data_IF_485261647735
#
_entry.id   IF_485261647735
#
_cell.length_a   1.000
_cell.length_b   1.000
_cell.length_c   1.000
_cell.angle_alpha   90.00
_cell.angle_beta   90.00
_cell.angle_gamma   90.00
#
_symmetry.space_group_name_H-M   'P 1'
#
loop_
_entity.id
_entity.type
_entity.pdbx_description
1 polymer ?
#
# COMPACT_ATOMS: atom_id res chain seq x y z
N UNK A 1 -1.42 -62.10 -6.30
CA UNK A 1 -0.02 -60.73 -7.06
C UNK A 1 -0.54 -60.16 -8.22
N UNK A 2 -0.29 -58.98 -7.77
CA UNK A 2 0.28 -57.95 -8.60
C UNK A 2 0.21 -56.53 -7.83
N UNK A 3 1.24 -55.30 -7.67
CA UNK A 3 1.40 -54.86 -6.77
C UNK A 3 1.12 -53.21 -8.24
N UNK A 4 0.36 -52.18 -7.33
CA UNK A 4 0.41 -51.39 -8.12
C UNK A 4 0.74 -49.66 -7.71
N UNK A 5 1.94 -49.21 -7.71
CA UNK A 5 2.01 -47.61 -6.72
C UNK A 5 1.40 -46.79 -6.72
N UNK A 6 1.33 -46.52 -5.42
CA UNK A 6 0.63 -45.23 -5.12
C UNK A 6 1.74 -43.87 -5.13
N UNK A 7 1.89 -42.58 -5.84
CA UNK A 7 2.71 -41.86 -5.74
C UNK A 7 1.98 -40.81 -5.30
N UNK A 8 2.17 -40.64 -3.71
CA UNK A 8 2.42 -39.37 -2.67
C UNK A 8 3.32 -38.51 -3.48
N UNK A 9 2.36 -37.66 -3.82
CA UNK A 9 4.15 -36.00 -3.80
C UNK A 9 3.38 -35.15 -2.31
N UNK A 10 4.90 -35.49 -1.75
CA UNK A 10 4.75 -34.76 -0.16
C UNK A 10 5.77 -33.40 -0.58
N UNK A 11 5.32 -32.62 -0.59
CA UNK A 11 6.39 -31.22 -0.56
C UNK A 11 5.91 -30.83 0.39
N UNK A 12 7.71 -30.48 1.10
CA UNK A 12 7.81 -30.41 2.58
C UNK A 12 7.02 -28.87 3.50
N UNK A 13 7.11 -29.24 4.25
CA UNK A 13 6.42 -27.34 5.08
C UNK A 13 7.73 -27.67 5.78
N UNK A 14 8.85 -26.51 5.29
CA UNK A 14 10.06 -25.95 6.52
C UNK A 14 9.57 -25.31 7.30
N UNK A 15 9.13 -25.57 8.71
CA UNK A 15 9.40 -24.21 9.74
C UNK A 15 10.92 -24.69 9.91
N UNK A 16 11.42 -22.99 9.75
CA UNK A 16 12.78 -22.63 10.29
C UNK A 16 12.57 -22.45 11.72
N UNK A 17 12.79 -23.42 12.81
CA UNK A 17 13.21 -23.64 13.82
C UNK A 17 14.83 -22.49 13.59
N UNK A 18 14.62 -21.11 14.15
CA UNK A 18 15.84 -20.74 14.41
C UNK A 18 16.65 -21.66 16.42
N UNK A 19 17.41 -22.57 15.52
CA UNK A 19 18.55 -23.02 16.91
C UNK A 19 19.74 -22.23 16.66
N UNK A 20 19.43 -21.13 17.30
CA UNK A 20 21.36 -20.40 17.34
C UNK A 20 22.20 -20.91 18.54
N UNK A 21 23.36 -21.67 18.63
CA UNK A 21 23.87 -21.99 19.43
C UNK A 21 24.93 -21.01 19.08
N UNK A 22 25.13 -20.12 20.57
CA UNK A 22 26.90 -19.58 20.96
C UNK A 22 28.08 -20.00 20.37
N UNK A 23 28.72 -19.38 19.68
CA UNK A 23 30.12 -19.13 19.90
C UNK A 23 30.78 -17.78 19.42
N UNK A 24 30.81 -17.15 20.83
CA UNK A 24 31.70 -16.08 21.16
C UNK A 24 33.47 -16.02 20.92
N UNK A 25 34.24 -15.40 19.94
CA UNK A 25 35.55 -15.56 19.79
C UNK A 25 36.05 -14.34 19.25
N UNK A 26 37.35 -13.58 19.55
CA UNK A 26 37.84 -12.27 19.31
C UNK A 26 38.33 -12.54 18.19
N UNK A 27 37.94 -11.12 17.34
CA UNK A 27 39.54 -10.60 16.27
C UNK A 27 40.76 -11.81 15.41
N UNK A 28 40.60 -11.21 14.01
CA UNK A 28 41.70 -10.68 13.09
C UNK A 28 40.82 -10.69 11.85
N UNK A 29 41.29 -10.01 11.25
CA UNK A 29 40.88 -9.72 9.19
C UNK A 29 41.39 -10.23 8.13
N UNK A 30 40.56 -11.50 7.74
CA UNK A 30 41.11 -11.98 6.57
C UNK A 30 40.85 -11.19 5.49
N UNK A 31 41.51 -10.63 4.47
CA UNK A 31 41.50 -9.89 2.96
C UNK A 31 40.84 -11.05 2.28
N UNK A 32 39.86 -10.88 1.65
CA UNK A 32 39.30 -11.13 0.53
C UNK A 32 39.18 -10.63 -0.51
N UNK A 33 40.16 -10.55 -1.42
CA UNK A 33 40.08 -10.18 -2.98
C UNK A 33 39.18 -10.68 -4.16
N UNK A 34 38.42 -10.09 -4.01
CA UNK A 34 37.21 -10.57 -5.06
C UNK A 34 37.49 -9.77 -6.16
N UNK A 35 37.68 -10.48 -7.32
CA UNK A 35 38.60 -10.05 -8.88
C UNK A 35 36.82 -9.16 -9.26
N UNK A 36 36.32 -8.53 -9.64
CA UNK A 36 35.30 -8.13 -10.65
C UNK A 36 35.23 -8.53 -12.09
N UNK A 37 34.51 -9.20 -12.54
CA UNK A 37 34.08 -9.63 -13.59
C UNK A 37 32.72 -8.98 -13.89
N UNK A 38 33.22 -7.55 -14.52
CA UNK A 38 32.24 -6.74 -15.64
C UNK A 38 31.88 -8.23 -16.63
N UNK A 39 30.03 -7.94 -16.22
CA UNK A 39 29.60 -8.41 -17.86
C UNK A 39 28.89 -7.21 -18.70
N UNK A 40 29.81 -7.00 -19.51
CA UNK A 40 28.94 -5.85 -20.83
C UNK A 40 28.69 -6.86 -21.69
N UNK A 41 27.38 -6.49 -22.28
CA UNK A 41 26.41 -7.24 -23.16
C UNK A 41 26.41 -6.16 -24.41
N UNK A 42 27.24 -6.39 -25.53
CA UNK A 42 27.04 -6.53 -26.52
C UNK A 42 26.74 -7.40 -27.58
N UNK A 43 26.15 -6.88 -28.83
CA UNK A 43 25.04 -8.68 -29.45
C UNK A 43 26.61 -8.72 -30.33
N UNK A 44 26.21 -10.41 -30.42
CA UNK A 44 27.42 -11.38 -30.99
C UNK A 44 27.12 -11.05 -32.67
N UNK A 45 28.18 -10.56 -33.65
CA UNK A 45 28.23 -11.22 -35.32
C UNK A 45 28.38 -12.23 -35.95
N UNK A 46 27.41 -12.98 -36.68
CA UNK A 46 27.80 -13.74 -37.52
C UNK A 46 28.06 -13.29 -39.30
N UNK A 47 29.31 -13.79 -39.43
CA UNK A 47 30.16 -13.69 -40.72
C UNK A 47 29.59 -14.32 -41.62
N UNK A 48 28.97 -14.05 -42.95
CA UNK A 48 29.46 -14.67 -44.18
C UNK A 48 29.14 -15.81 -45.07
N UNK A 49 28.37 -15.41 -45.95
CA UNK A 49 28.43 -15.27 -47.28
C UNK A 49 27.05 -15.87 -47.84
N UNK A 50 26.79 -15.19 -49.29
CA UNK A 50 27.17 -14.71 -50.74
C UNK A 50 26.16 -13.84 -51.22
N UNK A 51 26.89 -12.69 -52.05
CA UNK A 51 26.24 -12.43 -53.46
C UNK A 51 25.57 -10.96 -53.77
N UNK A 52 26.33 -10.39 -53.99
CA UNK A 52 25.85 -8.92 -55.42
C UNK A 52 24.67 -8.82 -55.58
N UNK A 53 24.65 -7.11 -56.18
CA UNK A 53 24.13 -5.66 -55.99
C UNK A 53 23.56 -5.25 -56.62
N UNK A 54 23.10 -3.81 -55.60
CA UNK A 54 23.36 -2.87 -56.72
C UNK A 54 22.07 -1.62 -56.42
N UNK A 55 22.38 -0.76 -56.86
CA UNK A 55 21.78 1.11 -56.60
C UNK A 55 21.43 1.75 -55.37
N UNK A 56 21.92 2.80 -55.69
CA UNK A 56 21.56 4.55 -55.52
C UNK A 56 20.92 4.94 -54.27
N UNK A 57 21.77 5.93 -53.55
CA UNK A 57 20.67 7.03 -52.88
C UNK A 57 20.87 8.09 -54.09
N UNK A 58 19.67 9.12 -53.44
CA UNK A 58 20.27 10.69 -53.54
C UNK A 58 20.04 11.33 -51.93
N UNK A 59 20.30 12.83 -52.35
CA UNK A 59 19.97 13.53 -50.53
C UNK A 59 18.95 14.72 -50.45
N UNK A 60 19.05 15.19 -49.13
CA UNK A 60 18.96 16.54 -48.54
C UNK A 60 17.88 16.97 -49.32
N UNK A 61 17.37 18.40 -48.64
CA UNK A 61 18.43 19.26 -47.81
C UNK A 61 17.85 19.85 -46.52
N UNK A 62 18.97 20.48 -45.68
CA UNK A 62 18.64 21.41 -45.19
C UNK A 62 18.25 22.93 -45.00
N UNK A 63 17.43 23.71 -43.88
CA UNK A 63 17.70 25.21 -44.10
C UNK A 63 17.94 25.74 -42.79
N UNK A 64 18.79 26.37 -42.38
CA UNK A 64 18.98 27.73 -41.28
C UNK A 64 18.33 28.98 -41.44
N UNK A 65 17.62 29.43 -40.73
CA UNK A 65 18.00 31.33 -40.44
C UNK A 65 17.23 31.42 -38.87
N UNK A 66 18.31 32.30 -38.64
CA UNK A 66 18.23 32.73 -37.28
C UNK A 66 17.03 34.24 -37.23
N UNK A 67 16.62 34.47 -35.50
CA UNK A 67 16.73 35.85 -35.24
C UNK A 67 16.52 36.03 -33.96
N UNK A 68 17.40 36.83 -33.25
CA UNK A 68 17.31 37.09 -32.25
C UNK A 68 16.04 38.17 -31.64
N UNK A 69 15.55 38.04 -30.53
CA UNK A 69 14.57 38.84 -29.22
C UNK A 69 15.28 38.20 -28.15
N UNK A 70 16.09 38.47 -27.78
CA UNK A 70 15.73 38.71 -26.08
C UNK A 70 15.09 40.21 -25.80
N UNK A 71 14.19 40.40 -24.87
CA UNK A 71 14.24 40.85 -23.91
C UNK A 71 12.98 40.80 -22.99
N UNK A 72 12.62 40.60 -21.80
CA UNK A 72 12.01 41.40 -20.56
C UNK A 72 10.14 40.39 -20.51
N UNK A 73 10.74 39.31 -19.90
CA UNK A 73 9.42 39.36 -18.32
C UNK A 73 9.78 38.59 -17.14
N UNK A 74 9.77 39.25 -16.20
CA UNK A 74 10.07 39.05 -15.09
C UNK A 74 9.96 38.06 -13.89
N UNK A 75 10.18 37.76 -12.74
CA UNK A 75 10.42 37.19 -12.01
C UNK A 75 9.16 36.31 -11.73
N UNK A 76 8.42 34.94 -12.52
CA UNK A 76 6.75 34.38 -12.28
C UNK A 76 7.17 33.46 -11.04
N UNK A 77 6.40 34.05 -9.82
CA UNK A 77 5.94 33.13 -8.90
C UNK A 77 6.08 31.49 -8.93
N UNK A 78 6.87 31.24 -8.33
CA UNK A 78 6.59 29.52 -8.81
C UNK A 78 4.96 28.83 -8.56
N UNK A 79 4.45 28.10 -9.73
CA UNK A 79 3.35 27.31 -9.98
C UNK A 79 2.93 26.77 -8.92
N UNK A 80 1.89 26.63 -8.44
CA UNK A 80 1.33 25.65 -7.33
C UNK A 80 1.12 24.22 -8.43
N UNK A 81 1.01 22.90 -8.00
CA UNK A 81 1.12 21.82 -8.11
C UNK A 81 -0.28 21.57 -8.83
N UNK A 82 -1.41 22.60 -9.22
CA UNK A 82 -2.35 21.98 -10.09
C UNK A 82 -2.58 23.10 -11.14
N UNK A 83 -1.72 24.29 -11.73
CA UNK A 83 -1.25 25.25 -12.04
C UNK A 83 0.26 24.11 -13.14
N UNK A 84 0.77 23.48 -12.52
CA UNK A 84 1.53 22.60 -13.51
C UNK A 84 1.11 21.00 -14.39
N UNK A 85 -0.06 21.22 -13.13
CA UNK A 85 -0.61 20.34 -14.26
C UNK A 85 -1.94 20.31 -15.26
N UNK A 86 -2.40 21.75 -14.96
CA UNK A 86 -3.26 22.59 -15.91
C UNK A 86 -2.71 22.73 -17.29
N UNK A 87 -1.21 22.52 -17.05
CA UNK A 87 -0.21 23.10 -18.33
C UNK A 87 0.11 22.23 -19.56
N UNK A 88 -0.03 21.14 -18.65
CA UNK A 88 0.55 19.94 -19.49
C UNK A 88 -0.62 19.17 -20.24
N UNK A 89 -1.72 19.58 -20.24
CA UNK A 89 -3.25 19.03 -21.14
C UNK A 89 -3.52 20.03 -22.12
N UNK A 90 -3.31 19.03 -23.61
CA UNK A 90 -3.99 19.66 -24.73
C UNK A 90 -4.57 20.40 -24.60
N UNK A 91 -5.22 21.35 -25.08
CA UNK A 91 -5.44 22.38 -25.50
C UNK A 91 -6.95 21.96 -25.61
N UNK A 92 -7.21 21.43 -26.57
CA UNK A 92 -8.34 20.59 -27.09
C UNK A 92 -9.40 19.41 -26.24
N UNK A 93 -8.97 19.67 -24.71
CA UNK A 93 -9.18 18.45 -23.84
C UNK A 93 -10.24 19.15 -22.73
N UNK A 94 -10.30 20.74 -22.65
CA UNK A 94 -10.71 21.49 -21.40
C UNK A 94 -12.00 22.12 -22.03
N UNK A 95 -12.69 21.56 -20.83
CA UNK A 95 -14.61 22.12 -21.02
C UNK A 95 -14.36 23.87 -21.14
N UNK A 96 -15.59 24.58 -21.33
CA UNK A 96 -15.85 25.82 -21.53
C UNK A 96 -15.97 26.39 -20.34
N UNK A 97 -16.50 25.79 -19.64
CA UNK A 97 -16.36 26.32 -17.94
C UNK A 97 -14.62 27.21 -17.86
N UNK A 98 -13.98 26.01 -17.84
CA UNK A 98 -12.72 26.14 -17.45
C UNK A 98 -11.62 26.99 -18.51
N UNK A 99 -12.17 27.26 -19.62
CA UNK A 99 -11.31 28.74 -20.50
C UNK A 99 -12.14 29.78 -19.80
N UNK A 100 -12.87 29.96 -19.35
CA UNK A 100 -14.14 31.43 -18.76
C UNK A 100 -12.91 31.71 -17.72
N UNK A 101 -12.40 30.59 -17.09
CA UNK A 101 -11.82 31.03 -15.36
C UNK A 101 -10.28 31.49 -15.89
N UNK A 102 -9.93 30.70 -16.90
CA UNK A 102 -8.33 31.11 -17.32
C UNK A 102 -8.56 32.92 -18.18
N UNK A 103 -9.67 33.13 -18.74
CA UNK A 103 -9.64 34.25 -19.30
C UNK A 103 -9.63 35.67 -17.79
N UNK A 104 -11.06 35.06 -16.98
CA UNK A 104 -11.23 35.96 -15.88
C UNK A 104 -9.71 36.16 -14.80
N UNK A 105 -8.92 35.41 -14.95
CA UNK A 105 -7.65 35.41 -14.36
C UNK A 105 -6.68 36.37 -14.80
N UNK A 106 -6.50 36.34 -15.82
CA UNK A 106 -5.73 37.11 -16.86
C UNK A 106 -6.18 38.79 -16.74
N UNK A 107 -7.56 38.82 -16.70
CA UNK A 107 -8.13 39.96 -16.56
C UNK A 107 -7.98 40.96 -15.08
N UNK A 108 -8.13 40.01 -14.22
CA UNK A 108 -7.67 40.16 -12.83
C UNK A 108 -6.17 40.77 -11.90
N UNK A 109 -5.57 40.65 -13.02
CA UNK A 109 -4.10 41.04 -12.49
C UNK A 109 -3.37 42.39 -13.40
N UNK A 110 -5.13 42.80 -13.43
CA UNK A 110 -4.65 44.63 -15.01
C UNK A 110 -5.25 45.70 -13.80
N UNK A 111 -6.28 45.80 -12.98
CA UNK A 111 -6.87 46.67 -12.27
C UNK A 111 -6.48 46.26 -10.37
N UNK A 112 -5.34 46.56 -10.30
CA UNK A 112 -4.69 47.09 -8.72
C UNK A 112 -4.12 48.13 -8.88
N UNK A 113 -4.27 48.82 -9.20
CA UNK A 113 -3.95 50.23 -8.67
C UNK A 113 -4.72 51.47 -9.36
N UNK A 114 -5.61 51.76 -8.41
CA UNK A 114 -6.32 53.06 -8.17
C UNK A 114 -7.40 52.57 -7.02
N UNK A 115 -7.09 53.82 -6.14
CA UNK A 115 -8.29 54.55 -5.65
C UNK A 115 -8.33 53.31 -4.15
N UNK A 116 -7.74 53.90 -2.69
CA UNK A 116 -8.40 54.04 -1.69
C UNK A 116 -9.49 54.81 -1.03
N UNK A 117 -9.93 54.85 -0.31
CA UNK A 117 -11.20 55.64 0.38
C UNK A 117 -12.64 55.05 -0.02
N UNK A 118 -13.80 54.78 0.27
CA UNK A 118 -14.41 55.57 1.85
C UNK A 118 -15.68 54.36 2.54
N UNK A 119 -15.61 54.14 3.90
CA UNK A 119 -16.43 53.75 4.41
C UNK A 119 -17.95 54.44 4.66
N UNK A 120 -19.15 53.31 4.60
CA UNK A 120 -20.18 54.10 5.37
C UNK A 120 -20.55 52.79 6.14
N UNK A 121 -21.28 53.04 6.92
CA UNK A 121 -22.20 52.19 7.91
C UNK A 121 -23.58 51.73 7.86
N UNK A 122 -23.54 50.73 8.24
CA UNK A 122 -24.74 50.50 8.88
C UNK A 122 -26.52 50.49 8.15
N UNK A 123 -27.08 48.77 8.05
CA UNK A 123 -28.36 48.95 8.00
C UNK A 123 -28.51 47.65 8.75
N UNK A 124 -29.49 47.47 9.87
CA UNK A 124 -29.73 46.36 10.17
C UNK A 124 -31.21 45.50 9.84
N UNK A 125 -30.76 44.94 9.21
CA UNK A 125 -32.35 43.87 9.04
C UNK A 125 -31.62 42.15 9.76
N UNK A 126 -32.10 41.98 11.21
CA UNK A 126 -33.17 40.37 11.80
C UNK A 126 -32.70 39.50 11.45
N UNK A 127 -31.19 38.17 11.63
CA UNK A 127 -31.23 36.86 11.36
C UNK A 127 -31.63 36.51 12.77
N UNK A 128 -32.69 35.69 12.94
CA UNK A 128 -33.47 34.72 14.11
C UNK A 128 -31.93 33.72 14.09
N UNK A 129 -32.16 33.47 15.55
CA UNK A 129 -31.43 32.64 16.41
C UNK A 129 -31.66 31.28 16.00
N UNK A 130 -31.01 30.50 15.40
CA UNK A 130 -31.33 29.08 15.04
C UNK A 130 -29.59 28.62 16.08
N UNK A 131 -30.25 27.73 17.48
CA UNK A 131 -29.24 27.55 18.06
C UNK A 131 -27.87 26.66 17.71
N UNK A 132 -26.28 27.47 17.65
CA UNK A 132 -25.61 26.41 17.36
C UNK A 132 -25.40 25.15 18.67
N UNK A 133 -25.74 24.14 18.51
CA UNK A 133 -25.70 22.94 18.82
C UNK A 133 -24.07 22.49 19.14
N UNK A 134 -23.45 23.09 20.58
CA UNK A 134 -22.28 22.37 20.44
C UNK A 134 -22.15 21.15 20.43
N UNK A 135 -21.83 20.50 19.12
CA UNK A 135 -21.34 19.09 19.47
C UNK A 135 -20.44 18.98 20.33
N UNK A 136 -20.04 18.48 21.12
CA UNK A 136 -19.09 17.72 22.23
C UNK A 136 -18.58 16.69 21.53
N UNK A 137 -17.25 17.82 20.49
CA UNK A 137 -16.06 16.88 20.43
C UNK A 137 -15.68 15.79 21.64
N UNK A 138 -16.49 14.71 22.14
CA UNK A 138 -15.64 14.10 22.96
C UNK A 138 -14.21 13.17 22.36
N UNK A 139 -13.01 13.82 22.92
CA UNK A 139 -11.71 13.24 22.75
C UNK A 139 -11.77 12.12 22.73
N UNK A 140 -12.19 11.12 21.57
CA UNK A 140 -11.83 9.82 21.78
C UNK A 140 -10.98 8.73 22.06
N UNK A 141 -10.34 8.61 23.63
CA UNK A 141 -9.56 8.57 24.37
C UNK A 141 -9.19 6.56 23.95
N UNK A 142 -7.77 6.74 23.57
CA UNK A 142 -7.77 5.15 23.31
C UNK A 142 -7.73 4.50 24.71
N UNK A 143 -8.53 3.27 24.78
CA UNK A 143 -8.97 2.56 26.04
C UNK A 143 -7.21 1.84 26.45
N UNK A 144 -6.98 1.44 27.83
CA UNK A 144 -5.72 1.32 28.08
C UNK A 144 -5.68 -0.23 27.72
N UNK A 145 -4.95 -1.25 27.69
CA UNK A 145 -4.87 -2.36 27.20
C UNK A 145 -5.44 -3.93 28.30
N UNK A 146 -6.33 -4.31 27.56
CA UNK A 146 -7.44 -5.00 28.63
C UNK A 146 -7.14 -6.57 28.18
N UNK A 147 -7.54 -7.56 29.43
CA UNK A 147 -7.66 -8.97 29.26
C UNK A 147 -8.63 -9.11 28.17
N UNK A 148 -8.20 -9.67 27.22
CA UNK A 148 -9.13 -10.28 26.22
C UNK A 148 -9.21 -9.92 24.80
N UNK A 149 -7.79 -8.92 24.97
CA UNK A 149 -7.54 -7.90 23.64
C UNK A 149 -6.43 -8.90 22.60
N UNK A 150 -6.78 -8.85 21.32
CA UNK A 150 -5.17 -9.50 20.86
C UNK A 150 -4.31 -8.70 20.49
N UNK A 151 -3.09 -8.46 21.12
CA UNK A 151 -1.61 -7.81 20.92
C UNK A 151 -0.49 -8.35 20.45
N UNK A 152 0.14 -7.37 19.79
CA UNK A 152 1.34 -7.45 18.84
C UNK A 152 2.44 -7.23 19.54
N UNK A 153 3.12 -7.75 20.12
CA UNK A 153 5.34 -7.14 20.76
C UNK A 153 6.15 -7.92 19.73
N UNK A 154 6.42 -6.68 19.88
CA UNK A 154 7.77 -6.47 18.60
C UNK A 154 9.16 -6.35 19.45
N UNK A 155 10.00 -6.65 19.17
CA UNK A 155 11.46 -5.99 19.41
C UNK A 155 12.47 -5.86 18.44
N UNK A 156 13.08 -4.64 18.76
CA UNK A 156 14.11 -4.21 17.38
C UNK A 156 15.37 -4.71 18.02
N UNK A 157 16.22 -4.80 17.68
CA UNK A 157 17.93 -4.37 17.51
C UNK A 157 18.24 -3.77 15.82
N UNK A 158 18.72 -2.73 16.43
CA UNK A 158 19.78 -1.54 15.37
C UNK A 158 18.97 -1.22 14.22
N UNK A 159 17.43 -1.12 14.42
CA UNK A 159 16.55 -0.85 13.66
C UNK A 159 16.30 -2.07 12.95
N UNK A 160 16.41 -3.46 12.83
CA UNK A 160 16.26 -4.15 12.68
C UNK A 160 14.87 -4.85 13.54
N UNK A 161 13.71 -5.69 13.05
CA UNK A 161 12.79 -6.25 13.78
C UNK A 161 13.57 -7.48 13.94
N UNK A 162 13.87 -8.33 15.07
CA UNK A 162 14.10 -9.14 15.42
C UNK A 162 13.40 -10.39 15.92
N UNK A 163 11.90 -9.86 16.62
CA UNK A 163 11.07 -10.41 16.82
C UNK A 163 9.71 -10.13 16.88
N UNK A 164 8.59 -10.19 15.69
CA UNK A 164 7.30 -10.12 16.66
C UNK A 164 6.47 -10.90 16.41
N UNK A 165 5.69 -10.51 17.27
CA UNK A 165 4.78 -11.68 17.39
C UNK A 165 3.06 -11.27 17.90
N UNK A 166 1.93 -11.45 17.32
CA UNK A 166 0.54 -11.72 18.07
C UNK A 166 0.04 -12.71 18.96
N UNK A 167 -0.67 -12.16 19.84
CA UNK A 167 -0.80 -13.15 20.82
C UNK A 167 -2.09 -12.49 21.79
N UNK A 168 -2.72 -13.44 22.55
CA UNK A 168 -3.92 -12.83 22.86
C UNK A 168 -3.92 -12.70 24.84
N UNK A 169 -4.23 -11.37 25.26
CA UNK A 169 -3.81 -10.85 26.47
C UNK A 169 -4.83 -11.71 27.16
N UNK A 170 -4.27 -12.27 28.46
CA UNK A 170 -4.85 -13.01 29.51
C UNK A 170 -4.46 -13.59 30.45
N UNK A 171 -5.20 -13.15 31.35
CA UNK A 171 -4.86 -13.37 32.96
C UNK A 171 -4.21 -14.63 33.43
N UNK A 172 -3.33 -14.66 33.90
CA UNK A 172 -2.09 -15.90 34.95
C UNK A 172 -1.22 -16.05 33.45
N UNK A 173 -1.50 -15.72 32.30
CA UNK A 173 -0.45 -15.89 31.41
C UNK A 173 0.44 -14.99 31.35
N UNK A 174 1.49 -15.62 30.48
CA UNK A 174 2.82 -14.79 29.81
C UNK A 174 3.15 -15.07 28.36
N UNK A 175 3.62 -13.95 28.12
CA UNK A 175 4.21 -13.76 26.77
C UNK A 175 5.73 -14.59 26.60
N UNK A 176 5.62 -15.60 25.79
CA UNK A 176 7.39 -16.47 26.03
C UNK A 176 7.94 -16.09 24.88
N UNK A 177 9.17 -15.61 24.28
CA UNK A 177 9.87 -15.52 23.22
C UNK A 177 11.47 -16.11 23.47
N UNK A 178 12.35 -15.82 22.84
CA UNK A 178 13.70 -16.20 22.97
C UNK A 178 14.85 -15.23 23.66
N UNK A 179 13.69 -14.18 23.85
CA UNK A 179 14.05 -12.66 24.32
C UNK A 179 13.71 -12.68 25.19
N UNK A 180 13.29 -13.54 26.64
CA UNK A 180 12.87 -13.32 27.68
C UNK A 180 11.50 -13.72 27.70
N UNK A 181 10.60 -13.17 28.88
CA UNK A 181 9.46 -13.42 28.92
C UNK A 181 8.54 -12.35 29.68
N UNK A 182 7.70 -11.77 29.56
CA UNK A 182 6.56 -10.87 29.80
C UNK A 182 5.61 -11.44 30.63
N UNK A 183 5.23 -11.58 31.94
CA UNK A 183 3.94 -11.88 32.28
C UNK A 183 2.55 -11.04 31.55
N UNK A 184 1.24 -11.04 31.28
CA UNK A 184 0.53 -10.73 30.76
C UNK A 184 0.07 -9.55 31.92
N UNK A 185 0.16 -9.83 33.30
CA UNK A 185 -0.57 -9.18 34.68
C UNK A 185 0.22 -7.57 34.28
N UNK A 186 1.85 -7.47 34.00
CA UNK A 186 2.07 -6.26 33.79
C UNK A 186 1.78 -5.39 32.51
N UNK A 187 1.28 -6.05 31.74
CA UNK A 187 1.17 -5.55 30.17
C UNK A 187 -1.07 -4.78 30.57
N UNK A 188 -1.61 -5.86 30.96
CA UNK A 188 -3.11 -4.80 31.13
C UNK A 188 -3.03 -3.70 32.07
N UNK A 189 -3.63 -2.74 31.59
CA UNK A 189 -3.67 -1.33 32.35
C UNK A 189 -2.30 -0.77 31.76
N UNK A 190 -1.85 -0.80 30.53
CA UNK A 190 -1.14 0.19 30.04
C UNK A 190 -1.87 0.54 28.61
N UNK A 191 -1.49 1.44 28.47
CA UNK A 191 -1.72 2.30 27.12
C UNK A 191 -1.06 1.61 25.91
N UNK A 192 -1.40 1.34 24.81
CA UNK A 192 -0.90 0.46 24.13
C UNK A 192 0.21 1.65 23.36
N UNK A 193 1.11 1.39 22.60
CA UNK A 193 2.70 1.35 22.42
C UNK A 193 3.70 1.50 23.55
N UNK A 194 3.30 1.13 24.40
CA UNK A 194 4.14 1.19 25.85
C UNK A 194 5.38 -0.34 25.65
N UNK A 195 6.42 0.38 26.39
CA UNK A 195 7.84 -0.58 25.97
C UNK A 195 8.17 -1.09 27.55
N UNK A 196 8.14 -2.32 27.47
CA UNK A 196 8.33 -3.35 28.95
C UNK A 196 9.35 -3.80 28.69
N UNK A 197 10.26 -4.09 29.67
CA UNK A 197 11.73 -4.82 29.99
C UNK A 197 11.42 -6.19 30.08
N UNK A 198 11.47 -7.40 29.22
CA UNK A 198 11.60 -8.88 29.52
C UNK A 198 12.05 -9.22 30.78
N UNK A 199 12.41 -10.50 30.79
CA UNK A 199 12.75 -11.11 32.29
C UNK A 199 14.63 -11.09 31.85
N UNK A 200 14.60 -11.16 30.93
CA UNK A 200 16.68 -10.65 30.37
C UNK A 200 16.44 -9.32 30.61
N UNK A 201 15.90 -8.35 30.80
CA UNK A 201 16.05 -6.76 30.78
C UNK A 201 15.79 -6.40 29.48
N UNK A 202 15.60 -7.25 28.06
CA UNK A 202 15.51 -6.18 26.85
C UNK A 202 14.12 -5.38 26.70
N UNK A 203 14.40 -4.14 26.29
CA UNK A 203 12.57 -3.68 25.60
C UNK A 203 11.97 -4.33 24.45
N UNK A 204 10.79 -4.38 24.83
CA UNK A 204 9.88 -5.43 23.90
C UNK A 204 8.43 -3.80 24.04
N UNK A 205 8.26 -3.56 22.74
CA UNK A 205 7.28 -2.72 22.42
C UNK A 205 5.88 -3.41 22.20
N UNK A 206 4.86 -3.26 23.11
CA UNK A 206 3.60 -3.91 22.71
C UNK A 206 2.37 -2.74 22.21
N UNK A 207 1.73 -3.43 21.65
CA UNK A 207 0.81 -1.92 20.95
C UNK A 207 -0.52 -2.99 20.21
N UNK A 208 -1.51 -2.49 19.80
CA UNK A 208 -2.72 -3.15 19.10
C UNK A 208 -2.30 -3.36 17.81
N UNK A 209 -2.56 -4.68 16.90
CA UNK A 209 -2.09 -4.37 15.81
C UNK A 209 -3.20 -4.02 14.76
N UNK A 210 -2.37 -3.44 13.63
CA UNK A 210 -3.57 -3.02 12.53
C UNK A 210 -4.63 -3.99 11.82
N UNK A 211 -5.36 -4.09 10.88
CA UNK A 211 -6.21 -4.77 10.18
C UNK A 211 -5.19 -5.81 9.49
N UNK A 212 -4.13 -4.74 8.87
CA UNK A 212 -3.47 -5.65 8.48
C UNK A 212 -2.26 -6.68 9.08
N UNK A 213 -1.62 -5.67 9.75
CA UNK A 213 -1.12 -6.58 10.53
C UNK A 213 -1.95 -8.09 11.25
N UNK A 214 -2.95 -8.35 11.75
CA UNK A 214 -4.23 -9.11 12.09
C UNK A 214 -4.07 -9.64 11.15
N UNK A 215 -4.76 -9.57 9.97
CA UNK A 215 -4.71 -10.50 9.08
C UNK A 215 -3.23 -11.45 8.63
N UNK A 216 -1.87 -10.54 8.59
CA UNK A 216 -0.66 -11.53 8.33
C UNK A 216 -0.49 -12.46 9.67
N UNK A 217 -0.50 -12.11 10.70
CA UNK A 217 -0.49 -13.00 12.05
C UNK A 217 -1.56 -13.74 12.35
N UNK A 218 -2.65 -13.20 12.13
CA UNK A 218 -4.14 -14.24 12.38
C UNK A 218 -3.59 -15.75 12.24
N UNK A 219 -4.94 -16.64 12.78
CA UNK A 219 -4.41 -18.56 12.47
C UNK A 219 -4.75 -18.88 11.05
N UNK A 220 -4.38 -19.59 10.22
CA UNK A 220 -4.10 -19.56 9.13
C UNK A 220 -4.38 -20.78 8.83
N UNK A 221 -5.32 -21.37 7.66
CA UNK A 221 -5.76 -22.72 7.14
C UNK A 221 -5.08 -22.63 5.96
N UNK A 222 -5.79 -21.94 5.22
CA UNK A 222 -4.51 -21.83 3.79
C UNK A 222 -3.68 -20.42 3.76
N UNK A 223 -3.38 -20.43 2.87
CA UNK A 223 -2.37 -19.01 2.09
C UNK A 223 -3.80 -18.02 1.93
N UNK A 224 -3.34 -17.24 2.36
CA UNK A 224 -4.37 -15.74 2.54
C UNK A 224 -4.00 -14.79 1.36
N UNK A 225 -5.33 -14.17 0.80
CA UNK A 225 -4.52 -12.86 -0.46
C UNK A 225 -4.13 -11.92 1.03
N UNK A 226 -3.15 -11.12 0.46
CA UNK A 226 -2.24 -10.55 1.13
C UNK A 226 -2.77 -8.79 0.80
N UNK A 227 -2.68 -8.21 2.04
CA UNK A 227 -3.70 -7.23 2.76
C UNK A 227 -3.21 -5.97 1.05
N UNK A 228 -2.14 -6.21 0.85
CA UNK A 228 -1.61 -4.89 -0.82
C UNK A 228 -2.73 -5.36 -2.29
N UNK A 229 -2.88 -6.88 -2.12
CA UNK A 229 -3.80 -7.10 -3.06
C UNK A 229 -4.92 -7.06 -3.00
N UNK A 230 -5.70 -7.08 -1.49
CA UNK A 230 -6.89 -7.14 -1.10
C UNK A 230 -7.55 -5.68 -1.22
N UNK A 231 -6.57 -4.28 -0.72
CA UNK A 231 -6.38 -2.97 -1.18
C UNK A 231 -7.22 -2.81 -2.35
N UNK A 232 -5.95 -3.40 -3.62
CA UNK A 232 -6.06 -3.33 -5.07
C UNK A 232 -7.54 -3.72 -5.75
N UNK A 233 -7.84 -4.80 -4.66
CA UNK A 233 -9.65 -5.58 -4.91
C UNK A 233 -10.23 -5.09 -4.51
N UNK A 234 -10.19 -4.18 -3.65
CA UNK A 234 -11.07 -3.22 -3.12
C UNK A 234 -11.35 -2.05 -3.78
N UNK A 235 -10.26 -1.59 -4.34
CA UNK A 235 -10.36 -0.09 -5.15
C UNK A 235 -11.08 -0.52 -6.74
N UNK A 236 -11.01 -2.14 -7.27
CA UNK A 236 -11.42 -2.55 -8.31
C UNK A 236 -12.36 -2.89 -8.67
N UNK A 237 -13.21 -3.38 -7.20
CA UNK A 237 -14.51 -3.48 -6.63
C UNK A 237 -15.21 -2.16 -6.45
N UNK A 238 -14.75 -1.25 -6.17
CA UNK A 238 -15.77 0.40 -5.80
C UNK A 238 -16.45 0.05 -4.52
N UNK A 239 -15.91 -0.75 -3.45
CA UNK A 239 -16.61 -0.85 -2.58
C UNK A 239 -16.79 0.10 -1.65
N UNK A 240 -18.37 0.44 -1.39
CA UNK A 240 -18.58 1.32 0.02
C UNK A 240 -19.16 1.02 0.87
N UNK A 241 -19.55 1.72 1.48
CA UNK A 241 -20.49 1.88 3.19
C UNK A 241 -22.10 1.45 2.68
N UNK A 242 -22.51 0.01 3.36
CA UNK A 242 -23.46 0.18 2.59
C UNK A 242 -24.40 -0.92 1.43
N UNK A 243 -22.47 -1.59 0.65
CA UNK A 243 -22.82 -2.27 -0.15
C UNK A 243 -22.93 -3.83 0.31
N UNK A 244 -23.55 -4.54 -0.33
CA UNK A 244 -23.67 -5.99 -0.40
C UNK A 244 -22.82 -6.86 -1.44
N UNK A 245 -21.82 -7.33 -0.89
CA UNK A 245 -21.10 -7.84 -1.24
C UNK A 245 -20.60 -9.63 -1.13
N UNK A 246 -20.64 -10.30 -2.08
CA UNK A 246 -20.29 -11.77 -2.21
C UNK A 246 -18.86 -12.28 -2.10
N UNK A 247 -18.16 -12.86 -1.23
CA UNK A 247 -17.11 -13.46 -1.23
C UNK A 247 -17.07 -14.53 -1.28
N UNK A 248 -15.85 -15.62 -1.81
CA UNK A 248 -16.52 -16.93 -1.77
C UNK A 248 -14.68 -17.40 -2.10
N UNK A 249 -14.13 -18.30 -0.90
CA UNK A 249 -13.14 -18.54 -0.50
C UNK A 249 -12.84 -17.67 0.82
N UNK A 250 -13.45 -17.67 1.35
CA UNK A 250 -13.22 -17.33 3.06
C UNK A 250 -11.99 -17.48 3.39
N UNK A 251 -11.35 -19.02 3.62
CA UNK A 251 -10.23 -19.18 3.89
C UNK A 251 -9.73 -19.14 5.18
N UNK A 252 -8.84 -17.88 5.04
CA UNK A 252 -8.52 -17.95 7.08
C UNK A 252 -9.29 -16.34 7.23
N UNK A 253 -10.24 -15.95 6.62
CA UNK A 253 -11.18 -14.52 6.63
C UNK A 253 -10.20 -13.46 6.97
N UNK A 254 -9.35 -12.90 5.95
CA UNK A 254 -8.61 -12.03 5.89
C UNK A 254 -9.44 -10.85 4.78
N UNK A 255 -9.45 -11.35 3.52
CA UNK A 255 -10.34 -10.85 2.50
C UNK A 255 -11.81 -10.38 3.23
N UNK A 256 -12.48 -11.32 4.19
CA UNK A 256 -13.97 -10.98 4.69
C UNK A 256 -13.46 -9.83 5.55
N UNK A 257 -12.62 -10.03 6.44
CA UNK A 257 -12.19 -8.56 7.41
C UNK A 257 -12.22 -7.29 6.89
N UNK A 258 -11.61 -7.34 5.71
CA UNK A 258 -11.21 -5.79 4.84
C UNK A 258 -12.81 -5.46 3.90
N UNK A 259 -13.46 -6.40 3.64
CA UNK A 259 -15.14 -6.26 3.01
C UNK A 259 -15.34 -5.68 3.77
N UNK A 260 -15.65 -6.42 5.17
CA UNK A 260 -16.97 -6.56 6.37
C UNK A 260 -16.31 -4.48 6.86
N UNK A 261 -15.04 -4.31 6.47
CA UNK A 261 -14.63 -2.96 7.22
C UNK A 261 -15.45 -1.79 6.09
N UNK A 262 -15.12 -2.15 4.71
CA UNK A 262 -15.64 -1.34 3.45
C UNK A 262 -17.06 -1.30 3.45
N UNK A 263 -17.53 -2.17 3.38
CA UNK A 263 -19.09 -2.06 3.85
C UNK A 263 -19.52 -1.62 4.78
N UNK A 264 -18.91 -2.05 5.52
CA UNK A 264 -19.39 -0.99 7.30
C UNK A 264 -20.41 -1.73 7.99
N UNK A 265 -21.22 -0.51 8.52
CA UNK A 265 -22.85 -0.87 9.36
C UNK A 265 -23.35 -1.09 8.65
N UNK A 266 -23.87 -0.34 7.13
CA UNK A 266 -25.10 -0.51 6.52
C UNK A 266 -25.13 -1.55 5.48
N UNK A 267 -23.71 -1.97 5.41
CA UNK A 267 -23.97 -2.68 4.27
C UNK A 267 -23.30 -4.65 4.62
N UNK A 268 -23.18 -5.33 3.67
CA UNK A 268 -23.03 -6.73 4.28
C UNK A 268 -22.41 -7.40 3.32
N UNK A 269 -21.65 -8.70 3.65
CA UNK A 269 -20.94 -9.60 3.14
C UNK A 269 -21.23 -11.10 3.38
N UNK A 270 -21.48 -11.64 2.36
CA UNK A 270 -21.65 -12.69 2.23
C UNK A 270 -20.70 -13.65 1.56
N UNK A 271 -19.99 -14.37 2.81
CA UNK A 271 -18.53 -15.01 2.58
C UNK A 271 -18.95 -16.86 2.61
N UNK A 272 -18.97 -17.27 1.10
CA UNK A 272 -18.96 -18.86 0.72
C UNK A 272 -17.13 -19.47 1.34
N UNK A 273 -17.43 -20.41 1.79
CA UNK A 273 -16.41 -21.97 1.87
C UNK A 273 -16.74 -23.02 2.03
N UNK A 274 -16.43 -23.80 0.92
CA UNK A 274 -16.56 -25.33 1.09
C UNK A 274 -15.77 -26.06 1.68
N UNK A 275 -14.83 -25.81 2.32
CA UNK A 275 -13.92 -26.62 3.22
C UNK A 275 -14.59 -25.87 4.90
N UNK A 276 -14.89 -27.29 5.53
CA UNK A 276 -15.59 -26.94 6.80
C UNK A 276 -14.30 -26.35 8.11
N UNK A 277 -12.82 -26.76 7.82
CA UNK A 277 -11.87 -26.38 8.87
C UNK A 277 -11.89 -25.07 8.29
N UNK A 278 -11.84 -24.57 7.15
CA UNK A 278 -11.55 -22.56 6.67
C UNK A 278 -12.48 -22.58 7.41
N UNK A 279 -14.15 -22.56 6.82
CA UNK A 279 -14.54 -22.11 7.22
C UNK A 279 -15.00 -21.68 8.92
N UNK A 280 -14.82 -22.64 9.56
CA UNK A 280 -14.38 -22.50 11.28
C UNK A 280 -13.07 -21.41 11.35
N UNK A 281 -12.11 -21.81 10.55
CA UNK A 281 -11.15 -20.53 10.87
C UNK A 281 -11.61 -18.95 10.81
N UNK A 282 -12.21 -18.81 9.56
CA UNK A 282 -12.25 -17.42 9.42
C UNK A 282 -13.33 -17.19 10.07
N UNK A 283 -14.77 -17.69 10.81
CA UNK A 283 -15.21 -17.17 11.79
C UNK A 283 -14.52 -17.18 12.62
N UNK A 284 -13.84 -17.83 13.67
CA UNK A 284 -13.22 -17.47 14.80
C UNK A 284 -12.56 -16.25 14.69
N UNK A 285 -11.23 -15.99 13.39
CA UNK A 285 -10.48 -14.87 13.50
C UNK A 285 -11.47 -13.76 13.09
N UNK A 286 -12.64 -14.10 12.47
CA UNK A 286 -13.87 -12.91 12.75
C UNK A 286 -14.20 -12.47 13.97
N UNK A 287 -14.70 -13.20 14.70
CA UNK A 287 -15.20 -13.17 15.63
C UNK A 287 -13.88 -12.62 17.12
N UNK A 288 -12.48 -12.85 16.78
CA UNK A 288 -11.63 -12.33 17.27
C UNK A 288 -11.49 -10.95 17.36
N UNK A 289 -11.28 -10.61 15.76
CA UNK A 289 -10.88 -9.09 15.62
C UNK A 289 -12.39 -8.22 15.83
N UNK A 290 -13.26 -8.87 16.04
CA UNK A 290 -14.27 -8.17 16.54
C UNK A 290 -14.33 -7.93 17.96
N UNK A 291 -14.11 -8.91 18.75
CA UNK A 291 -14.07 -9.19 20.30
C UNK A 291 -12.45 -7.89 20.55
N UNK A 292 -11.48 -8.43 20.06
CA UNK A 292 -10.27 -7.20 20.21
C UNK A 292 -10.57 -5.68 19.90
N UNK A 293 -11.40 -5.44 18.66
CA UNK A 293 -12.18 -4.36 18.75
C UNK A 293 -13.07 -3.42 19.63
N UNK A 294 -13.88 -4.04 20.10
CA UNK A 294 -14.63 -3.66 21.11
C UNK A 294 -14.06 -3.17 22.03
N UNK A 295 -12.97 -4.10 22.88
CA UNK A 295 -12.35 -3.87 23.98
C UNK A 295 -11.50 -2.04 23.46
N UNK A 296 -10.98 -2.33 22.71
CA UNK A 296 -10.28 -0.75 21.88
C UNK A 296 -10.71 0.31 22.25
N UNK A 297 -11.86 0.21 21.80
CA UNK A 297 -12.97 1.63 21.33
C UNK A 297 -13.71 1.82 21.83
N UNK A 298 -14.56 0.62 22.70
CA UNK A 298 -16.09 0.81 23.63
C UNK A 298 -17.01 0.57 22.46
N UNK A 299 -16.86 0.63 20.98
CA UNK A 299 -17.38 0.49 20.03
C UNK A 299 -17.68 -0.86 19.23
N UNK A 300 -18.47 -1.77 18.69
CA UNK A 300 -19.16 -3.05 18.41
C UNK A 300 -18.14 -2.68 16.82
N UNK A 301 -17.55 -3.59 16.52
CA UNK A 301 -17.44 -3.64 14.92
C UNK A 301 -18.71 -4.22 14.70
N UNK A 302 -19.21 -3.88 13.19
CA UNK A 302 -20.31 -4.37 12.54
C UNK A 302 -21.02 -5.82 12.38
N UNK A 303 -21.54 -6.45 12.75
CA UNK A 303 -21.97 -7.72 12.64
C UNK A 303 -21.90 -8.21 11.12
N UNK A 304 -21.92 -7.63 10.12
CA UNK A 304 -21.86 -7.60 8.73
C UNK A 304 -21.18 -9.01 7.93
N UNK A 305 -20.86 -9.74 8.64
CA UNK A 305 -19.82 -10.96 7.43
C UNK A 305 -21.08 -12.12 7.61
N UNK A 306 -21.65 -13.02 6.71
CA UNK A 306 -22.27 -13.51 7.02
C UNK A 306 -22.10 -14.76 6.02
N UNK A 307 -21.23 -16.06 6.90
CA UNK A 307 -20.37 -17.44 6.40
C UNK A 307 -21.05 -18.56 6.25
N UNK A 308 -21.13 -18.54 4.94
CA UNK A 308 -21.92 -20.21 4.91
C UNK A 308 -20.44 -21.11 4.54
N UNK A 309 -20.70 -22.07 5.71
CA UNK A 309 -20.15 -23.56 5.06
C UNK A 309 -20.88 -24.20 3.67
N UNK A 310 -20.86 -23.90 2.44
CA UNK A 310 -21.27 -24.51 1.27
C UNK A 310 -19.96 -24.30 -0.19
N UNK A 311 -20.65 -25.02 -1.24
CA UNK A 311 -19.79 -25.09 -2.57
C UNK A 311 -20.52 -24.09 -3.33
N UNK A 312 -20.30 -22.65 -3.83
CA UNK A 312 -20.55 -21.73 -4.36
C UNK A 312 -20.77 -22.24 -5.39
N UNK A 313 -20.37 -23.02 -6.25
CA UNK A 313 -20.84 -23.65 -7.76
C UNK A 313 -22.08 -24.26 -7.62
N UNK A 314 -22.73 -24.92 -6.61
CA UNK A 314 -23.85 -25.49 -6.38
C UNK A 314 -24.87 -25.23 -6.02
N UNK A 315 -24.36 -23.75 -5.39
CA UNK A 315 -25.47 -22.84 -4.17
C UNK A 315 -26.01 -21.81 -4.67
N UNK A 316 -26.74 -21.69 -6.13
CA UNK A 316 -28.03 -20.87 -6.41
C UNK A 316 -28.77 -20.71 -5.50
N UNK A 317 -29.31 -21.71 -4.78
CA UNK A 317 -30.28 -21.65 -3.68
C UNK A 317 -29.89 -20.65 -2.79
N UNK A 318 -28.33 -20.36 -2.10
CA UNK A 318 -28.29 -19.63 -1.45
C UNK A 318 -28.38 -18.48 -1.95
N UNK A 319 -27.83 -17.61 -3.02
CA UNK A 319 -27.96 -16.43 -3.45
C UNK A 319 -29.45 -16.10 -4.26
N UNK A 320 -30.55 -16.82 -4.18
CA UNK A 320 -31.82 -16.51 -4.44
C UNK A 320 -32.44 -15.39 -3.83
N UNK A 321 -33.06 -14.30 -4.53
CA UNK A 321 -33.01 -13.19 -4.03
C UNK A 321 -32.26 -12.36 -3.31
N UNK A 322 -31.15 -12.55 -3.47
CA UNK A 322 -29.64 -11.75 -3.34
C UNK A 322 -29.39 -10.80 -4.24
N UNK A 323 -28.77 -9.59 -4.48
CA UNK A 323 -27.89 -9.01 -5.60
C UNK A 323 -27.02 -8.08 -5.12
N UNK A 324 -25.77 -8.28 -5.72
CA UNK A 324 -24.62 -7.69 -4.71
C UNK A 324 -23.79 -6.82 -6.01
N UNK A 325 -23.68 -5.93 -5.31
CA UNK A 325 -22.54 -4.60 -6.04
C UNK A 325 -21.32 -5.04 -6.45
N UNK A 326 -20.52 -6.23 -5.76
CA UNK A 326 -19.43 -6.52 -6.07
C UNK A 326 -19.71 -8.05 -5.74
N UNK A 327 -18.77 -8.95 -6.51
CA UNK A 327 -17.88 -10.07 -6.07
C UNK A 327 -16.46 -9.99 -6.16
N UNK A 328 -15.89 -10.59 -4.61
CA UNK A 328 -14.86 -11.04 -4.87
C UNK A 328 -14.59 -12.84 -4.85
N UNK A 329 -13.71 -13.54 -5.99
CA UNK A 329 -13.74 -14.50 -5.91
C UNK A 329 -12.34 -15.21 -6.03
N UNK A 330 -12.00 -16.12 -4.93
CA UNK A 330 -10.30 -16.31 -4.16
C UNK A 330 -10.47 -18.17 -4.26
N UNK A 331 -10.52 -18.60 -5.36
CA UNK A 331 -11.06 -19.97 -5.73
C UNK A 331 -10.09 -21.00 -6.64
N UNK A 332 -10.11 -22.08 -6.59
CA UNK A 332 -8.83 -22.84 -7.66
C UNK A 332 -9.91 -22.67 -8.82
N UNK A 333 -11.00 -22.45 -9.14
CA UNK A 333 -11.70 -22.77 -10.82
C UNK A 333 -12.93 -21.57 -10.68
N UNK A 334 -12.47 -20.60 -10.81
CA UNK A 334 -13.54 -18.94 -10.56
C UNK A 334 -14.37 -19.44 -11.97
N UNK A 335 -14.04 -19.49 -12.70
CA UNK A 335 -15.01 -20.16 -14.22
C UNK A 335 -16.17 -20.39 -14.02
N UNK A 336 -16.04 -21.84 -12.87
CA UNK A 336 -17.14 -22.50 -12.98
C UNK A 336 -18.45 -22.09 -11.83
N UNK A 337 -17.68 -21.32 -10.92
CA UNK A 337 -18.75 -20.26 -10.46
C UNK A 337 -19.49 -19.07 -10.96
N UNK A 338 -18.84 -18.81 -12.33
CA UNK A 338 -19.44 -17.45 -12.78
C UNK A 338 -20.98 -17.54 -13.59
N UNK A 339 -21.52 -18.89 -13.99
CA UNK A 339 -22.49 -18.71 -14.17
C UNK A 339 -23.68 -19.08 -13.00
N UNK A 340 -23.52 -19.64 -11.60
CA UNK A 340 -24.09 -19.10 -10.79
C UNK A 340 -24.28 -17.80 -9.94
N UNK A 341 -23.24 -17.20 -9.65
CA UNK A 341 -23.06 -15.48 -9.47
C UNK A 341 -23.45 -14.54 -10.12
N UNK A 342 -23.15 -14.39 -11.28
CA UNK A 342 -23.12 -13.30 -12.43
C UNK A 342 -24.80 -12.90 -12.67
N UNK A 343 -25.74 -13.75 -12.26
CA UNK A 343 -27.34 -13.89 -12.62
C UNK A 343 -27.61 -12.61 -11.04
N UNK A 344 -26.80 -12.28 -10.40
CA UNK A 344 -27.17 -12.06 -9.10
C UNK A 344 -25.65 -10.57 -8.48
N UNK A 345 -25.09 -10.44 -9.30
CA UNK A 345 -24.36 -9.31 -9.80
C UNK A 345 -25.20 -8.40 -10.04
N UNK A 346 -25.07 -6.63 -9.53
CA UNK A 346 -25.86 -5.65 -10.56
C UNK A 346 -25.38 -5.49 -12.22
N UNK A 347 -26.27 -5.04 -12.75
CA UNK A 347 -25.90 -4.62 -13.80
C UNK A 347 -24.35 -3.36 -13.91
N UNK A 348 -22.96 -3.56 -14.79
CA UNK A 348 -22.31 -2.37 -14.52
C UNK A 348 -21.48 -2.54 -13.02
N UNK A 349 -21.62 -3.93 -12.59
CA UNK A 349 -20.98 -4.13 -11.52
C UNK A 349 -19.56 -5.20 -11.25
N UNK A 350 -18.81 -5.01 -10.91
CA UNK A 350 -17.44 -6.05 -10.83
C UNK A 350 -17.53 -7.43 -10.01
N UNK A 351 -16.64 -8.04 -10.76
CA UNK A 351 -16.71 -9.32 -10.42
C UNK A 351 -14.85 -9.21 -10.45
N UNK A 352 -14.14 -9.38 -8.88
CA UNK A 352 -13.16 -9.25 -9.02
C UNK A 352 -12.43 -10.66 -8.40
N UNK A 353 -11.39 -11.65 -9.55
CA UNK A 353 -10.66 -12.64 -9.29
C UNK A 353 -9.51 -12.88 -8.58
N UNK A 354 -9.17 -12.93 -7.62
CA UNK A 354 -7.66 -13.65 -7.48
C UNK A 354 -7.25 -15.34 -7.56
N UNK A 355 -5.98 -14.87 -8.57
CA UNK A 355 -5.54 -15.99 -9.22
C UNK A 355 -3.59 -16.18 -8.89
N UNK A 356 -3.59 -17.16 -8.62
CA UNK A 356 -2.05 -17.52 -7.67
C UNK A 356 -1.08 -17.84 -9.70
N UNK A 357 -2.11 -18.20 -10.27
CA UNK A 357 -1.15 -18.55 -11.70
C UNK A 357 -1.73 -18.61 -12.96
N UNK A 358 -0.73 -17.67 -14.02
CA UNK A 358 -1.49 -17.25 -15.21
C UNK A 358 -2.20 -18.44 -16.39
N UNK A 359 -1.83 -19.63 -15.59
CA UNK A 359 -2.36 -20.61 -16.39
C UNK A 359 -4.27 -20.43 -15.87
N UNK A 360 -4.45 -20.59 -14.82
CA UNK A 360 -5.63 -20.35 -14.10
C UNK A 360 -6.67 -19.11 -14.56
N UNK A 361 -5.70 -18.12 -15.03
CA UNK A 361 -6.44 -16.68 -15.85
C UNK A 361 -6.76 -17.05 -17.40
N UNK A 362 -5.71 -17.94 -18.00
CA UNK A 362 -6.07 -18.37 -18.78
C UNK A 362 -7.82 -19.86 -19.19
N UNK A 363 -7.73 -20.30 -18.20
CA UNK A 363 -8.78 -21.24 -18.29
C UNK A 363 -10.13 -20.28 -17.71
N UNK A 364 -9.83 -19.00 -16.69
CA UNK A 364 -11.17 -18.00 -17.00
C UNK A 364 -11.35 -17.55 -18.23
N UNK A 365 -10.56 -16.86 -19.08
CA UNK A 365 -10.36 -16.28 -20.09
C UNK A 365 -11.16 -17.49 -21.06
N UNK A 366 -10.65 -18.35 -21.25
CA UNK A 366 -11.74 -19.78 -22.19
C UNK A 366 -12.99 -19.60 -21.73
N UNK A 367 -13.00 -19.56 -20.17
CA UNK A 367 -14.31 -20.29 -19.56
C UNK A 367 -15.45 -19.14 -20.10
N UNK A 368 -14.82 -18.11 -19.95
CA UNK A 368 -15.65 -16.28 -20.70
C UNK A 368 -16.36 -16.25 -22.18
N UNK A 369 -14.92 -16.56 -22.70
CA UNK A 369 -15.42 -17.01 -24.10
C UNK A 369 -16.04 -17.96 -24.55
N UNK A 370 -16.01 -19.38 -23.95
CA UNK A 370 -16.96 -20.31 -24.13
C UNK A 370 -18.68 -20.20 -23.34
N UNK A 371 -18.39 -18.92 -22.87
CA UNK A 371 -19.52 -19.00 -21.57
C UNK A 371 -20.59 -17.56 -22.64
N UNK A 372 -21.77 -17.68 -22.62
CA UNK A 372 -22.98 -16.51 -22.82
C UNK A 372 -23.04 -15.50 -21.59
N UNK A 373 -22.14 -15.66 -20.78
CA UNK A 373 -22.06 -14.53 -19.83
C UNK A 373 -22.54 -13.04 -20.04
N UNK A 374 -22.59 -11.82 -19.82
CA UNK A 374 -22.39 -10.67 -19.94
C UNK A 374 -21.71 -10.33 -19.22
N UNK A 375 -20.19 -11.28 -19.36
CA UNK A 375 -19.01 -9.90 -18.60
C UNK A 375 -17.94 -9.93 -19.52
N UNK A 376 -17.10 -8.64 -19.28
CA UNK A 376 -16.08 -8.57 -19.87
C UNK A 376 -15.06 -8.18 -19.23
N UNK A 377 -13.54 -8.53 -19.48
CA UNK A 377 -12.49 -8.66 -18.92
C UNK A 377 -12.09 -7.21 -19.14
N UNK A 378 -12.02 -6.45 -18.01
CA UNK A 378 -11.33 -5.12 -18.25
C UNK A 378 -9.97 -4.92 -18.13
N UNK A 379 -9.34 -5.89 -17.40
CA UNK A 379 -7.92 -5.82 -16.52
C UNK A 379 -7.21 -6.98 -15.63
N UNK A 380 -6.28 -7.30 -15.60
CA UNK A 380 -5.29 -8.29 -15.46
C UNK A 380 -4.00 -7.84 -14.99
N UNK A 381 -3.84 -7.76 -13.56
CA UNK A 381 -2.86 -6.91 -13.19
C UNK A 381 -2.11 -7.56 -11.96
N UNK A 382 -0.99 -7.51 -11.33
CA UNK A 382 -0.34 -7.56 -10.43
C UNK A 382 0.47 -6.28 -9.70
N UNK A 383 0.16 -6.40 -8.27
CA UNK A 383 0.47 -5.79 -7.00
C UNK A 383 1.92 -5.66 -6.95
N UNK A 384 2.76 -5.12 -6.79
CA UNK A 384 4.16 -5.46 -6.50
C UNK A 384 4.80 -3.51 -5.50
N UNK A 385 4.77 -4.63 -4.32
CA UNK A 385 5.75 -3.19 -3.34
C UNK A 385 6.65 -3.44 -2.99
N UNK A 386 7.58 -2.61 -2.71
CA UNK A 386 9.23 -2.27 -2.82
C UNK A 386 9.34 -1.72 -1.20
N UNK A 387 10.23 -2.46 -0.44
CA UNK A 387 10.34 -2.00 1.03
C UNK A 387 12.00 -1.44 0.58
N UNK A 388 11.92 0.05 1.70
CA UNK A 388 12.91 0.58 1.22
C UNK A 388 13.22 0.95 2.64
N UNK A 389 15.28 0.44 2.86
CA UNK A 389 16.19 1.07 4.03
C UNK A 389 16.01 2.19 3.93
N UNK A 390 15.74 3.42 5.14
CA UNK A 390 16.69 4.94 5.06
C UNK A 390 17.62 4.53 6.55
N UNK A 391 18.88 5.22 6.05
CA UNK A 391 19.39 5.49 7.60
C UNK A 391 20.42 6.68 7.37
N UNK A 392 20.66 7.44 8.69
CA UNK A 392 21.62 8.08 8.25
C UNK A 392 22.92 7.29 7.77
N UNK A 393 23.90 8.24 6.88
CA UNK A 393 24.90 7.65 6.33
C UNK A 393 26.19 7.50 7.22
N UNK A 394 26.43 6.96 8.01
CA UNK A 394 27.60 6.20 8.94
C UNK A 394 29.24 6.05 8.30
N UNK A 395 29.89 6.11 8.37
CA UNK A 395 31.31 5.99 8.83
C UNK A 395 31.46 4.29 9.41
N UNK A 396 32.62 3.87 8.72
CA UNK A 396 33.45 2.74 9.27
C UNK A 396 33.17 2.40 10.82
N UNK A 397 33.46 3.40 11.29
CA UNK A 397 33.82 3.66 13.00
C UNK A 397 32.48 3.52 13.17
N UNK A 398 30.99 4.04 12.57
CA UNK A 398 30.11 3.91 13.66
C UNK A 398 29.33 5.67 13.60
N UNK A 399 30.12 6.32 13.33
CA UNK A 399 30.28 7.84 13.18
C UNK A 399 29.14 8.44 12.13
N UNK A 400 28.82 9.54 11.89
CA UNK A 400 28.04 10.26 10.44
C UNK A 400 28.73 11.40 9.92
N UNK A 401 28.46 10.57 8.67
CA UNK A 401 29.37 11.68 7.86
C UNK A 401 28.23 13.24 8.06
N UNK A 402 28.73 14.19 7.14
CA UNK A 402 28.79 15.50 7.34
C UNK A 402 28.52 16.18 5.82
N UNK A 403 27.20 16.76 5.59
CA UNK A 403 27.09 17.17 4.22
C UNK A 403 28.23 17.84 4.22
N UNK A 404 28.55 18.29 2.89
CA UNK A 404 29.78 18.99 2.92
C UNK A 404 28.79 19.96 2.36
N UNK A 405 28.79 21.50 3.05
CA UNK A 405 28.75 22.74 2.39
C UNK A 405 28.48 23.02 0.95
N UNK A 406 27.26 23.02 0.02
CA UNK A 406 27.19 23.62 -1.27
C UNK A 406 27.90 24.90 -1.51
N UNK A 407 29.15 24.79 -2.51
CA UNK A 407 29.89 25.66 -3.05
C UNK A 407 28.66 26.16 -4.04
N UNK A 408 28.70 27.40 -3.06
CA UNK A 408 27.87 28.08 -4.39
C UNK A 408 28.98 28.49 -5.67
N UNK A 409 28.75 28.16 -6.53
CA UNK A 409 29.76 28.34 -7.87
C UNK A 409 30.24 29.82 -8.09
N UNK A 410 30.65 30.49 -7.45
CA UNK A 410 31.25 32.00 -7.60
C UNK A 410 32.12 31.56 -8.85
N UNK A 411 31.40 32.38 -10.14
CA UNK A 411 31.71 32.57 -11.35
C UNK A 411 33.18 32.93 -11.17
N UNK A 412 34.40 32.24 -11.61
CA UNK A 412 35.36 32.69 -12.04
C UNK A 412 35.92 33.97 -12.56
N UNK A 413 35.59 34.98 -12.00
CA UNK A 413 36.51 36.38 -12.34
C UNK A 413 36.33 37.38 -11.50
N UNK A 414 37.23 37.42 -10.55
CA UNK A 414 37.67 39.01 -10.65
C UNK A 414 39.43 38.89 -9.69
N UNK A 415 40.58 38.92 -10.25
CA UNK A 415 41.48 39.24 -9.95
C UNK A 415 41.72 40.38 -9.13
N UNK A 416 42.31 40.50 -8.01
CA UNK A 416 42.90 41.85 -7.49
C UNK A 416 41.77 42.88 -6.75
N UNK A 417 41.79 42.86 -5.82
CA UNK A 417 41.95 44.55 -4.84
C UNK A 417 42.08 44.00 -3.09
N UNK A 418 43.10 44.95 -2.85
CA UNK A 418 43.41 44.79 -0.85
C UNK A 418 42.27 45.73 -0.91
N UNK A 419 41.29 45.13 0.70
CA UNK A 419 41.32 46.30 1.71
C UNK A 419 40.43 45.74 2.76
N UNK A 420 40.62 46.14 4.02
CA UNK A 420 40.63 46.01 5.28
C UNK A 420 39.32 45.68 5.92
N UNK A 421 39.49 44.47 6.89
CA UNK A 421 38.64 44.72 8.20
C UNK A 421 37.10 45.05 8.03
N UNK A 422 36.82 44.30 8.09
CA UNK A 422 34.76 43.99 8.31
C UNK A 422 34.56 42.73 9.04
N UNK A 423 34.45 43.01 10.42
CA UNK A 423 33.63 42.14 11.42
C UNK A 423 32.15 42.30 11.11
N UNK A 424 31.66 41.47 9.70
CA UNK A 424 30.22 41.28 9.53
C UNK A 424 29.87 40.18 10.71
N UNK A 425 28.85 40.50 11.56
CA UNK A 425 28.21 39.47 11.93
C UNK A 425 27.43 38.38 11.17
N UNK A 426 28.13 37.35 10.41
CA UNK A 426 26.89 36.63 10.00
C UNK A 426 26.27 35.77 11.01
N UNK A 427 24.87 35.86 11.01
CA UNK A 427 23.79 35.04 11.82
C UNK A 427 24.03 33.44 11.16
N UNK A 428 24.14 32.68 11.87
CA UNK A 428 23.87 31.06 11.89
C UNK A 428 22.94 30.71 10.84
N UNK A 429 22.90 31.04 9.07
CA UNK A 429 21.97 30.49 8.46
C UNK A 429 21.77 29.12 8.83
N UNK A 430 20.10 29.18 9.52
CA UNK A 430 19.41 28.08 10.12
C UNK A 430 19.16 27.10 9.36
N UNK A 431 20.30 26.09 9.34
CA UNK A 431 20.26 24.77 8.75
C UNK A 431 19.09 24.22 9.06
N UNK A 432 17.91 24.28 7.75
CA UNK A 432 16.55 23.94 8.79
C UNK A 432 17.00 22.63 8.98
N UNK A 433 17.29 21.25 8.62
CA UNK A 433 17.91 20.28 8.75
C UNK A 433 19.30 19.42 8.89
N UNK A 434 19.32 18.42 9.76
CA UNK A 434 20.85 18.19 10.30
C UNK A 434 21.65 17.90 9.52
N UNK A 435 22.54 17.80 9.77
CA UNK A 435 24.09 17.79 9.17
C UNK A 435 24.44 16.70 8.64
N UNK A 436 23.57 15.60 9.22
CA UNK A 436 24.10 14.13 8.39
C UNK A 436 23.28 13.73 7.16
N UNK A 437 23.89 13.46 6.19
CA UNK A 437 23.27 13.02 4.70
C UNK A 437 22.66 11.76 5.27
N UNK A 438 21.41 10.56 4.50
CA UNK A 438 20.84 9.79 4.71
C UNK A 438 21.06 8.54 3.56
N UNK A 439 20.90 7.73 3.48
CA UNK A 439 21.33 7.07 2.75
C UNK A 439 19.56 6.08 2.49
N UNK A 440 19.40 6.41 1.15
CA UNK A 440 18.22 5.45 0.93
C UNK A 440 18.01 3.87 -0.26
N UNK A 441 18.25 3.11 0.22
CA UNK A 441 18.06 1.88 -0.74
C UNK A 441 17.01 1.13 -0.68
N UNK A 442 16.07 0.37 -1.44
CA UNK A 442 15.83 -1.01 -1.65
C UNK A 442 16.04 -1.90 -0.30
N UNK A 443 15.18 -2.55 0.56
CA UNK A 443 15.31 -3.74 1.30
C UNK A 443 15.98 -4.67 0.17
N UNK A 444 16.95 -5.56 1.19
CA UNK A 444 17.59 -6.79 0.13
C UNK A 444 16.57 -7.70 -0.20
N UNK A 445 15.85 -8.03 0.94
CA UNK A 445 14.62 -9.46 0.76
C UNK A 445 13.68 -8.23 0.40
N UNK A 446 12.80 -8.65 -0.95
CA UNK A 446 11.58 -7.94 -1.39
C UNK A 446 10.37 -8.98 -1.36
N UNK A 447 8.91 -9.25 -1.30
CA UNK A 447 8.11 -9.98 -1.15
C UNK A 447 7.27 -10.66 -2.69
N UNK A 448 7.89 -11.51 -2.80
CA UNK A 448 7.97 -12.45 -4.57
C UNK A 448 6.46 -12.00 -4.75
N UNK A 449 6.03 -12.81 -5.80
CA UNK A 449 4.38 -12.98 -6.78
C UNK A 449 3.68 -13.58 -5.54
N UNK A 450 2.58 -12.84 -5.40
CA UNK A 450 1.45 -13.24 -4.95
C UNK A 450 0.37 -14.16 -6.05
N UNK A 451 -0.37 -13.23 -6.80
CA UNK A 451 -0.70 -13.51 -7.56
C UNK A 451 -1.55 -12.71 -8.76
N UNK A 452 -2.30 -12.75 -9.67
CA UNK A 452 -2.87 -12.08 -10.82
C UNK A 452 -4.22 -11.69 -10.20
N UNK A 453 -4.76 -10.02 -10.46
CA UNK A 453 -6.15 -9.55 -10.10
C UNK A 453 -6.34 -9.28 -11.35
N UNK A 454 -7.84 -10.07 -11.59
CA UNK A 454 -8.94 -9.86 -12.73
C UNK A 454 -9.90 -9.71 -12.05
N UNK A 455 -9.86 -8.05 -12.79
CA UNK A 455 -11.13 -7.39 -12.98
C UNK A 455 -12.29 -7.62 -14.06
N UNK A 456 -13.12 -8.54 -13.94
CA UNK A 456 -14.79 -9.10 -14.64
C UNK A 456 -15.80 -7.57 -14.40
N UNK A 457 -16.13 -7.13 -15.26
CA UNK A 457 -17.49 -6.03 -15.50
C UNK A 457 -18.47 -6.97 -16.07
N UNK A 458 -19.62 -6.80 -15.47
CA UNK A 458 -21.12 -7.16 -16.25
C UNK A 458 -21.73 -6.00 -16.83
N UNK A 459 -21.56 -6.18 -18.20
CA UNK A 459 -22.21 -5.65 -19.64
C UNK A 459 -23.85 -5.53 -19.57
N UNK A 460 -24.48 -5.03 -19.45
CA UNK A 460 -26.04 -5.43 -20.72
C UNK A 460 -25.33 -6.16 -21.74
N UNK A 461 -26.34 -7.32 -22.25
CA UNK A 461 -26.27 -7.94 -23.26
C UNK A 461 -27.64 -7.25 -24.21
#
# INVERSE_FOLDING_TARGET
MTHRLTRVCATCLRQQRLNNKYVDARKTPTIWTHVLRNFSMAPSSSDRNSDDPDATAPPGPADSHSSRRALLLGRRRPLSPLERVSQLLPQDSLSKEVWELREKKALGEAETEEQAQEVPTVGESQVEDDAVTQGEETERMEQMMQFGETLLAEYRRSRRVEFRKMFLLQEGAKLQSNWGFLPHQTIAGLPSGSVLRTSVGLPMLLRRPSLEEFSLFMKRGPAISYPKDISAMLMMMDVSEGDTVLESGSGSGAMSLFLSRAVGSRGRVLSVEVRKDHHRCSVLNYQRWRSTWKLRRGEEWPDNVHFHNSDLINSAHLLAGQSFHSIALDMVSPHLALPTVVPHLHSGAVCAVYLANITQIIDLMEGLRCSTLPLVCERIMEVQYRDWLLGPSLKKDGTFNQRKPMREETSEEDENSNDEENEEHTSPKQIPFGSVPYIARPHPEQFSHTAFLVKLRKILK
#
